data_IF_211921084297
#
_entry.id   IF_211921084297
#
_cell.length_a   1.000
_cell.length_b   1.000
_cell.length_c   1.000
_cell.angle_alpha   90.00
_cell.angle_beta   90.00
_cell.angle_gamma   90.00
#
_symmetry.space_group_name_H-M   'P 1'
#
loop_
_entity.id
_entity.type
_entity.pdbx_description
1 polymer ?
#
# COMPACT_ATOMS: atom_id res chain seq x y z
N UNK A 1 0.78 23.45 -2.87
CA UNK A 1 0.64 22.72 -1.48
C UNK A 1 -0.37 22.25 -1.58
N UNK A 2 -0.52 21.15 -1.26
CA UNK A 2 -1.21 20.03 -1.17
C UNK A 2 -1.51 20.49 0.34
N UNK A 3 -2.82 21.15 0.88
CA UNK A 3 -3.20 21.05 2.16
C UNK A 3 -3.78 19.84 2.39
N UNK A 4 -3.42 19.23 3.42
CA UNK A 4 -3.29 17.89 4.27
C UNK A 4 -4.54 18.12 4.91
N UNK A 5 -5.63 17.83 4.72
CA UNK A 5 -6.89 17.76 5.44
C UNK A 5 -6.75 17.43 6.88
N UNK A 6 -7.38 17.82 7.59
CA UNK A 6 -7.06 17.39 8.82
C UNK A 6 -7.27 15.98 9.29
N UNK A 7 -6.81 15.15 9.91
CA UNK A 7 -7.75 13.77 9.85
C UNK A 7 -9.16 13.16 10.04
N UNK A 8 -9.57 13.78 11.21
CA UNK A 8 -10.72 14.40 11.65
C UNK A 8 -11.66 14.62 10.51
N UNK A 9 -11.39 15.40 9.38
CA UNK A 9 -11.81 16.05 7.99
C UNK A 9 -11.89 14.84 7.23
N UNK A 10 -10.90 13.81 6.82
CA UNK A 10 -10.64 12.69 5.92
C UNK A 10 -11.43 12.05 6.16
N UNK A 11 -11.37 11.41 8.01
CA UNK A 11 -12.41 10.29 8.32
C UNK A 11 -13.85 10.52 8.04
N UNK A 12 -14.35 11.72 8.19
CA UNK A 12 -15.67 12.34 7.94
C UNK A 12 -15.84 12.23 6.28
N UNK A 13 -15.44 12.13 5.39
CA UNK A 13 -15.34 12.25 4.17
C UNK A 13 -15.19 10.78 3.34
N UNK A 14 -15.05 9.90 4.42
CA UNK A 14 -14.39 8.87 4.39
C UNK A 14 -15.63 7.70 4.73
N UNK A 15 -16.35 8.24 6.05
CA UNK A 15 -17.72 7.80 6.07
C UNK A 15 -18.55 8.40 5.10
N UNK A 16 -18.73 9.15 4.67
CA UNK A 16 -19.82 9.99 3.49
C UNK A 16 -19.76 9.04 2.23
N UNK A 17 -18.54 9.09 1.64
CA UNK A 17 -17.94 8.35 0.55
C UNK A 17 -18.35 6.28 0.86
N UNK A 18 -18.06 5.88 1.70
CA UNK A 18 -18.82 4.91 2.22
C UNK A 18 -20.00 4.73 2.50
N UNK A 19 -21.04 5.51 3.25
CA UNK A 19 -22.45 5.70 3.10
C UNK A 19 -22.79 5.63 1.53
N UNK A 20 -22.48 6.49 0.59
CA UNK A 20 -22.26 6.47 -0.98
C UNK A 20 -22.76 5.73 -0.85
N UNK A 21 -21.27 4.94 -1.15
CA UNK A 21 -21.35 3.29 -1.44
C UNK A 21 -22.19 2.27 -1.52
N UNK A 22 -22.30 2.70 0.08
CA UNK A 22 -23.53 1.37 0.65
C UNK A 22 -24.83 1.73 0.19
N UNK A 23 -25.03 2.62 -0.19
CA UNK A 23 -26.73 2.67 -1.13
C UNK A 23 -26.07 1.81 -2.47
N UNK A 24 -25.30 1.80 -2.88
CA UNK A 24 -25.30 0.70 -4.24
C UNK A 24 -24.80 -0.52 -4.31
N UNK A 25 -25.08 -0.73 -2.95
CA UNK A 25 -25.59 -2.17 -2.63
C UNK A 25 -25.94 -3.06 -3.02
N UNK A 26 -27.57 -2.63 -2.56
CA UNK A 26 -29.19 -3.06 -3.10
C UNK A 26 -28.86 -3.54 -4.97
N UNK A 27 -28.08 -2.93 -5.76
CA UNK A 27 -27.49 -3.00 -7.36
C UNK A 27 -26.66 -3.49 -7.82
N UNK A 28 -25.95 -4.34 -6.39
CA UNK A 28 -24.41 -4.73 -7.01
C UNK A 28 -24.84 -6.16 -7.93
N UNK A 29 -25.81 -6.81 -7.76
CA UNK A 29 -25.93 -7.95 -8.79
C UNK A 29 -26.04 -7.42 -10.08
N UNK A 30 -26.62 -6.11 -10.75
CA UNK A 30 -26.51 -5.78 -12.03
C UNK A 30 -25.60 -5.01 -12.46
N UNK A 31 -24.49 -4.96 -11.68
CA UNK A 31 -22.87 -4.27 -11.85
C UNK A 31 -22.39 -5.66 -12.95
N UNK A 32 -21.59 -5.08 -13.89
CA UNK A 32 -20.61 -5.58 -14.76
C UNK A 32 -19.48 -6.19 -13.78
N UNK A 33 -19.09 -7.40 -14.25
CA UNK A 33 -17.42 -8.04 -13.40
C UNK A 33 -16.39 -6.49 -13.54
N UNK A 34 -16.33 -5.98 -14.01
CA UNK A 34 -15.30 -4.66 -14.19
C UNK A 34 -16.03 -3.58 -13.02
N UNK A 35 -17.43 -3.07 -13.72
CA UNK A 35 -18.12 -2.13 -12.24
C UNK A 35 -18.08 -2.92 -10.70
N UNK A 36 -18.14 -4.40 -10.69
CA UNK A 36 -18.10 -5.18 -9.26
C UNK A 36 -17.05 -4.59 -9.13
N UNK A 37 -16.11 -4.86 -9.33
CA UNK A 37 -14.44 -5.08 -8.97
C UNK A 37 -14.11 -3.29 -8.52
N UNK A 38 -14.34 -2.63 -9.47
CA UNK A 38 -14.35 -0.94 -9.55
C UNK A 38 -15.35 -0.80 -7.54
N UNK A 39 -16.62 -1.17 -7.75
CA UNK A 39 -17.56 -0.83 -6.21
C UNK A 39 -16.48 -1.75 -5.33
N UNK A 40 -15.98 -3.01 -5.08
CA UNK A 40 -15.53 -3.76 -4.06
C UNK A 40 -14.63 -2.77 -3.38
N UNK A 41 -13.68 -3.06 -4.50
CA UNK A 41 -12.31 -1.91 -4.45
C UNK A 41 -12.55 -0.10 -3.52
N UNK A 42 -13.75 0.36 -3.99
CA UNK A 42 -13.95 1.49 -3.66
C UNK A 42 -14.36 1.79 -2.30
N UNK A 43 -15.56 0.55 -1.70
CA UNK A 43 -15.32 0.27 -0.77
C UNK A 43 -14.64 0.11 0.21
N UNK A 44 -13.51 -0.89 0.08
CA UNK A 44 -12.77 -1.12 0.77
C UNK A 44 -11.87 -0.24 1.28
N UNK A 45 -11.59 0.53 0.21
CA UNK A 45 -10.48 1.99 0.42
C UNK A 45 -11.54 2.73 1.35
N UNK A 46 -13.07 3.26 1.53
CA UNK A 46 -13.35 3.65 2.22
C UNK A 46 -13.76 3.58 3.58
N UNK A 47 -13.29 2.49 3.60
CA UNK A 47 -13.58 1.21 4.99
C UNK A 47 -11.89 1.95 5.69
N UNK A 48 -11.24 1.19 4.92
CA UNK A 48 -9.84 2.30 5.62
C UNK A 48 -9.86 3.41 5.71
N UNK A 49 -10.48 4.38 4.90
CA UNK A 49 -10.57 5.77 5.23
C UNK A 49 -11.37 5.79 6.63
N UNK A 50 -12.07 5.24 6.74
CA UNK A 50 -13.06 5.59 8.19
C UNK A 50 -12.64 4.81 9.20
N UNK A 51 -11.30 3.92 9.31
CA UNK A 51 -10.68 3.82 10.18
C UNK A 51 -11.08 2.43 10.56
N UNK A 52 -12.16 1.62 9.94
CA UNK A 52 -12.95 0.32 9.96
C UNK A 52 -11.37 -0.66 9.55
N UNK A 53 -10.36 -0.69 9.76
CA UNK A 53 -9.26 -1.13 9.59
C UNK A 53 -9.58 -2.57 9.50
N UNK A 54 -10.17 -3.10 9.98
CA UNK A 54 -10.32 -5.38 10.09
C UNK A 54 -11.32 -5.38 8.47
N UNK A 55 -12.40 -4.40 9.02
CA UNK A 55 -13.44 -5.25 7.51
C UNK A 55 -12.52 -4.39 5.92
N UNK A 56 -11.69 -3.65 6.53
CA UNK A 56 -10.92 -3.17 4.82
C UNK A 56 -10.10 -4.45 4.92
N UNK A 57 -9.02 -4.71 5.66
CA UNK A 57 -8.09 -6.01 5.65
C UNK A 57 -9.37 -7.11 5.10
N UNK A 58 -10.27 -7.46 5.38
CA UNK A 58 -11.08 -8.91 5.14
C UNK A 58 -11.62 -8.32 3.22
N UNK A 59 -11.90 -6.99 3.19
CA UNK A 59 -12.64 -6.83 1.76
C UNK A 59 -11.16 -7.13 1.32
N UNK A 60 -9.96 -6.66 1.14
CA UNK A 60 -8.54 -6.22 0.77
C UNK A 60 -8.41 -7.50 0.26
N UNK A 61 -8.09 -8.88 1.30
CA UNK A 61 -7.67 -9.91 1.15
C UNK A 61 -8.65 -10.82 -0.17
N UNK A 62 -9.62 -10.64 0.18
CA UNK A 62 -10.64 -10.93 -0.84
C UNK A 62 -10.30 -10.64 -2.27
N UNK A 63 -10.34 -9.09 -2.44
CA UNK A 63 -10.04 -8.86 -3.72
C UNK A 63 -8.91 -9.24 -4.46
N UNK A 64 -7.76 -8.67 -3.33
CA UNK A 64 -5.92 -9.74 -3.89
C UNK A 64 -6.25 -11.38 -4.19
N UNK A 65 -7.13 -11.76 -3.66
CA UNK A 65 -7.31 -13.68 -4.07
C UNK A 65 -7.97 -13.66 -5.34
N UNK A 66 -8.95 -12.65 -5.71
CA UNK A 66 -9.67 -12.60 -6.50
C UNK A 66 -9.05 -12.20 -7.92
N UNK A 67 -8.34 -11.36 -7.65
CA UNK A 67 -7.44 -10.14 -8.76
C UNK A 67 -5.96 -10.45 -8.35
N UNK A 68 -5.19 -11.67 -8.58
CA UNK A 68 -4.37 -11.16 -8.17
C UNK A 68 -2.66 -11.23 -9.24
N UNK A 69 -3.23 -10.61 -10.43
CA UNK A 69 -2.66 -9.78 -11.50
C UNK A 69 -2.86 -8.37 -11.34
N UNK A 70 -3.73 -7.60 -10.36
CA UNK A 70 -4.34 -6.15 -10.52
C UNK A 70 -3.57 -5.46 -9.73
N UNK A 71 -2.37 -4.67 -10.03
CA UNK A 71 -1.39 -3.99 -9.13
C UNK A 71 -2.24 -3.13 -7.97
N UNK A 72 -3.00 -2.56 -8.71
CA UNK A 72 -4.02 -1.55 -7.50
C UNK A 72 -4.17 -2.31 -6.13
N UNK A 73 -4.99 -3.31 -6.48
CA UNK A 73 -5.39 -4.09 -5.57
C UNK A 73 -4.55 -4.35 -5.01
N UNK A 74 -3.56 -5.14 -4.70
CA UNK A 74 -1.80 -5.96 -4.61
C UNK A 74 -1.42 -4.52 -3.56
N UNK A 75 -1.44 -3.43 -4.10
CA UNK A 75 -0.79 -1.93 -3.49
C UNK A 75 -1.58 -1.89 -2.25
N UNK A 76 -2.50 -1.76 -2.34
CA UNK A 76 -3.81 -1.36 -1.52
C UNK A 76 -4.11 -2.15 -0.53
N UNK A 77 -3.93 -3.62 -0.54
CA UNK A 77 -3.59 -4.10 0.70
C UNK A 77 -2.15 -4.45 1.02
N UNK A 78 -1.24 -4.18 0.27
CA UNK A 78 -0.27 -4.68 1.22
C UNK A 78 0.01 -2.90 1.78
N UNK A 79 -0.68 -2.18 1.14
CA UNK A 79 -0.22 -0.66 2.07
C UNK A 79 -0.95 -0.64 3.07
N UNK A 80 -2.39 -1.23 3.65
CA UNK A 80 -3.41 -1.94 4.62
C UNK A 80 -2.42 -2.57 5.56
N UNK A 81 -1.78 -3.54 5.18
CA UNK A 81 -0.95 -4.51 6.14
C UNK A 81 0.02 -4.11 6.90
N UNK A 82 0.88 -2.63 5.97
CA UNK A 82 1.97 -1.71 6.76
C UNK A 82 1.60 -0.91 7.42
N UNK A 83 -0.13 -1.24 7.80
CA UNK A 83 -0.55 -0.17 9.11
C UNK A 83 0.04 -0.74 10.41
N UNK A 84 0.02 -1.95 10.05
CA UNK A 84 -0.31 -2.89 11.47
C UNK A 84 1.29 -2.60 11.65
N UNK A 85 1.18 -2.97 13.48
CA UNK A 85 2.25 -2.31 14.28
C UNK A 85 2.77 -3.78 14.83
N UNK A 86 2.26 -4.93 14.77
CA UNK A 86 2.39 -5.95 15.43
C UNK A 86 3.43 -6.82 14.02
N UNK A 87 4.57 -8.06 14.45
CA UNK A 87 5.33 -8.58 13.80
C UNK A 87 5.05 -9.19 12.65
N UNK A 88 3.72 -10.21 13.13
CA UNK A 88 3.07 -10.93 12.05
C UNK A 88 2.16 -9.94 10.66
N UNK A 89 1.28 -8.65 11.14
CA UNK A 89 1.45 -7.90 10.02
C UNK A 89 2.45 -7.49 8.99
N UNK A 90 3.50 -6.91 9.57
CA UNK A 90 4.84 -6.86 9.03
C UNK A 90 5.20 -7.67 7.89
N UNK A 91 5.38 -8.85 8.43
CA UNK A 91 5.64 -10.21 7.84
C UNK A 91 5.16 -10.29 6.28
N UNK A 92 3.76 -10.54 6.57
CA UNK A 92 2.34 -10.26 5.66
C UNK A 92 2.63 -9.29 4.60
N UNK A 93 2.61 -8.12 5.09
CA UNK A 93 2.86 -6.78 4.49
C UNK A 93 4.15 -7.02 3.31
N UNK A 94 5.43 -7.73 4.16
CA UNK A 94 6.82 -7.72 3.24
C UNK A 94 6.15 -9.07 2.19
N UNK A 95 5.91 -9.63 2.44
CA UNK A 95 5.66 -10.98 1.43
C UNK A 95 4.47 -10.48 0.40
N UNK A 96 3.56 -9.46 0.51
CA UNK A 96 2.97 -8.55 -0.24
C UNK A 96 3.36 -7.68 -0.93
N UNK A 97 4.39 -6.66 -0.63
CA UNK A 97 5.63 -5.52 -0.95
C UNK A 97 6.29 -6.40 -2.16
N UNK A 98 6.72 -7.89 -2.03
CA UNK A 98 7.92 -8.46 -3.02
C UNK A 98 6.71 -8.98 -3.90
N UNK A 99 5.49 -9.41 -4.44
CA UNK A 99 5.06 -9.59 -4.76
C UNK A 99 4.42 -8.66 -5.64
N UNK A 100 4.54 -7.37 -4.95
CA UNK A 100 4.26 -6.28 -6.00
C UNK A 100 5.61 -5.62 -6.73
N UNK A 101 6.69 -5.91 -6.24
CA UNK A 101 7.89 -5.59 -6.34
C UNK A 101 8.06 -6.69 -7.72
N UNK A 102 7.88 -7.69 -7.93
CA UNK A 102 8.34 -8.72 -8.83
C UNK A 102 7.01 -8.53 -9.78
N UNK A 103 5.95 -7.91 -10.17
CA UNK A 103 4.72 -7.77 -11.06
C UNK A 103 5.17 -6.55 -11.29
N UNK A 104 5.93 -5.27 -10.78
CA UNK A 104 5.73 -3.92 -11.09
C UNK A 104 6.97 -3.72 -12.67
N UNK A 105 6.81 -2.98 -13.91
CA UNK A 105 7.72 -2.77 -14.12
C UNK A 105 8.85 -2.28 -14.11
N UNK A 106 10.06 -2.59 -14.14
CA UNK A 106 11.27 -1.94 -13.79
C UNK A 106 11.40 -0.62 -14.12
N UNK A 107 12.15 -0.10 -12.77
CA UNK A 107 12.32 1.25 -12.51
C UNK A 107 10.93 2.38 -12.75
N UNK A 108 10.26 1.51 -12.73
CA UNK A 108 8.35 2.60 -12.93
C UNK A 108 8.17 2.89 -11.51
N UNK A 109 7.12 4.28 -11.40
CA UNK A 109 7.39 4.81 -9.90
C UNK A 109 6.55 3.66 -8.84
N UNK A 110 5.65 2.69 -9.55
CA UNK A 110 5.21 1.49 -8.59
C UNK A 110 6.61 0.43 -8.20
N UNK A 111 7.25 0.37 -8.82
CA UNK A 111 8.39 -0.44 -8.69
C UNK A 111 9.02 0.12 -7.53
N UNK A 112 9.60 1.16 -7.96
CA UNK A 112 10.39 2.12 -6.42
C UNK A 112 9.69 2.24 -5.27
N UNK A 113 8.30 2.33 -5.26
CA UNK A 113 7.63 2.40 -3.88
C UNK A 113 7.41 1.09 -3.42
N UNK A 114 7.51 -0.26 -3.86
CA UNK A 114 7.81 -1.44 -3.08
C UNK A 114 9.14 -1.37 -2.82
N UNK A 115 10.06 -1.28 -4.12
CA UNK A 115 11.81 -1.46 -3.33
C UNK A 115 11.68 -0.58 -1.70
N UNK A 116 11.15 0.40 -1.68
CA UNK A 116 11.12 1.56 -0.09
C UNK A 116 10.51 0.66 0.71
N UNK A 117 9.07 0.22 0.31
CA UNK A 117 8.45 -0.56 1.46
C UNK A 117 8.95 -1.66 1.95
N UNK A 118 9.41 -2.45 1.05
CA UNK A 118 10.36 -3.32 1.35
C UNK A 118 11.65 -3.53 2.18
N UNK A 119 12.29 -2.38 1.92
CA UNK A 119 13.46 -1.80 2.78
C UNK A 119 13.18 -1.55 4.22
N UNK A 120 11.75 -0.52 3.83
CA UNK A 120 11.49 -0.24 5.41
C UNK A 120 10.69 -1.29 6.41
N UNK A 121 10.48 -2.56 5.51
CA UNK A 121 9.57 -3.50 6.49
C UNK A 121 10.72 -4.41 6.99
N UNK A 122 11.70 -4.37 6.06
CA UNK A 122 13.28 -5.06 6.61
C UNK A 122 13.51 -4.24 8.25
N UNK A 123 13.47 -3.06 7.76
CA UNK A 123 14.10 -2.09 9.12
C UNK A 123 13.18 -1.93 9.96
N UNK A 124 11.50 -2.38 10.13
CA UNK A 124 10.71 -2.17 11.29
C UNK A 124 10.85 -3.78 11.79
N UNK A 125 11.17 -4.90 11.06
CA UNK A 125 11.54 -5.87 11.28
C UNK A 125 13.09 -6.14 12.59
N UNK A 126 13.95 -5.21 12.32
CA UNK A 126 15.13 -5.37 12.60
C UNK A 126 16.04 -6.30 11.94
N UNK A 127 15.81 -6.46 11.07
CA UNK A 127 16.37 -6.61 9.74
C UNK A 127 17.66 -5.47 8.76
N UNK A 128 18.00 -4.86 9.94
CA UNK A 128 18.82 -3.18 9.54
C UNK A 128 19.73 -3.24 8.35
N UNK A 129 20.26 -4.55 8.14
CA UNK A 129 21.31 -5.03 7.22
C UNK A 129 21.15 -5.20 5.91
N UNK A 130 19.87 -5.99 6.06
CA UNK A 130 19.00 -5.99 4.60
C UNK A 130 18.64 -4.78 4.49
N UNK A 131 17.87 -4.14 4.74
CA UNK A 131 17.20 -2.62 4.17
C UNK A 131 18.34 -1.68 4.25
N UNK A 132 19.21 -2.02 4.92
CA UNK A 132 20.65 -0.76 4.01
C UNK A 132 21.01 -1.69 2.62
N UNK A 133 20.97 -3.03 2.88
CA UNK A 133 22.14 -3.42 1.45
C UNK A 133 21.15 -3.34 0.00
N UNK A 134 19.84 -3.31 0.20
CA UNK A 134 18.48 -3.26 -0.66
C UNK A 134 18.74 -1.77 -1.12
N UNK A 135 18.73 -0.62 -0.28
CA UNK A 135 19.12 0.78 -0.67
C UNK A 135 20.30 0.88 -1.31
N UNK A 136 21.33 0.33 -0.80
CA UNK A 136 22.60 0.19 -1.17
C UNK A 136 22.87 0.03 -3.04
N UNK A 137 22.10 -1.28 -3.03
CA UNK A 137 22.36 -1.66 -4.30
C UNK A 137 21.43 -0.81 -5.60
N UNK A 138 20.94 -0.22 -4.89
CA UNK A 138 19.25 0.52 -5.68
C UNK A 138 20.59 1.56 -6.50
N UNK A 139 21.38 2.12 -5.29
CA UNK A 139 21.54 3.58 -5.66
C UNK A 139 23.12 3.60 -6.82
N UNK A 140 23.21 2.14 -6.78
CA UNK A 140 24.41 1.80 -7.92
C UNK A 140 23.57 1.70 -8.98
N UNK A 141 22.30 0.71 -9.15
CA UNK A 141 21.98 0.33 -10.37
C UNK A 141 20.79 1.59 -10.66
N UNK A 142 20.14 2.71 -9.84
CA UNK A 142 19.20 3.72 -10.30
C UNK A 142 19.47 4.84 -9.10
N UNK A 143 20.84 5.99 -9.59
CA UNK A 143 20.89 6.83 -8.80
C UNK A 143 20.05 7.81 -8.29
N UNK A 144 19.36 7.99 -9.04
CA UNK A 144 18.08 9.01 -8.89
C UNK A 144 16.81 8.14 -8.10
N UNK A 145 17.05 6.93 -7.83
CA UNK A 145 16.10 6.05 -7.10
C UNK A 145 14.16 6.56 -7.11
N UNK A 146 13.84 6.95 -7.88
CA UNK A 146 12.39 7.44 -8.92
C UNK A 146 12.05 8.80 -8.55
N UNK A 147 13.16 9.60 -8.36
CA UNK A 147 13.01 11.09 -8.21
C UNK A 147 13.66 11.42 -7.08
N UNK A 148 14.00 12.83 -6.82
CA UNK A 148 14.27 13.91 -5.70
C UNK A 148 13.13 13.29 -4.02
N UNK A 149 11.87 13.31 -4.14
CA UNK A 149 11.30 12.89 -3.26
C UNK A 149 11.45 11.96 -2.56
N UNK A 150 11.58 10.86 -3.21
CA UNK A 150 11.76 9.26 -3.12
C UNK A 150 13.19 8.94 -3.14
N UNK A 151 14.01 9.59 -3.90
CA UNK A 151 15.86 9.20 -2.95
C UNK A 151 15.89 10.16 -1.85
N UNK A 152 15.05 11.32 -1.35
CA UNK A 152 14.89 11.62 0.06
C UNK A 152 14.63 10.28 1.23
N UNK A 153 13.36 10.09 0.89
CA UNK A 153 12.84 9.13 1.78
C UNK A 153 13.63 7.47 1.83
N UNK A 154 14.30 7.22 0.79
CA UNK A 154 15.37 5.69 1.01
C UNK A 154 16.51 6.56 1.40
N UNK A 155 17.44 7.80 1.59
CA UNK A 155 18.23 8.03 2.05
C UNK A 155 18.25 8.05 3.70
N UNK A 156 17.14 8.30 4.01
CA UNK A 156 16.74 9.27 5.50
C UNK A 156 16.78 7.73 5.90
N UNK A 157 15.95 6.82 5.23
CA UNK A 157 15.92 5.18 6.01
C UNK A 157 16.97 5.03 5.81
N UNK A 158 18.39 4.98 5.02
CA UNK A 158 19.62 4.05 5.17
C UNK A 158 20.16 4.70 6.05
N UNK A 159 20.08 6.15 6.79
CA UNK A 159 20.82 6.81 7.55
C UNK A 159 20.36 5.93 8.71
N UNK A 160 18.94 5.74 9.05
CA UNK A 160 18.50 5.35 10.12
C UNK A 160 18.73 3.77 10.29
N UNK A 161 18.90 2.71 9.03
CA UNK A 161 19.07 1.46 9.14
C UNK A 161 20.94 1.25 9.81
N UNK A 162 21.59 2.31 9.17
CA UNK A 162 22.92 2.43 9.57
C UNK A 162 23.16 2.87 11.24
N UNK A 163 22.77 3.43 11.94
CA UNK A 163 22.48 3.45 13.23
C UNK A 163 22.99 2.63 14.37
#
# INVERSE_FOLDING_TARGET
MAATARPEIRADLANLQLAAIERLEGRREQFSPADRRTYEFARAQALAGAGRVEEAGQALDSLAQAYPRDGEIQEAHAALLLAGTDRASLERSLAKWRQVEEKAAPASERWFRAKYNVASLHYRLGNREQAARIIRLLQIVHPELGGPERKRQFLELLAQATR
#
